data_IF_623515951736
#
_entry.id   IF_623515951736
#
_cell.length_a   1.000
_cell.length_b   1.000
_cell.length_c   1.000
_cell.angle_alpha   90.00
_cell.angle_beta   90.00
_cell.angle_gamma   90.00
#
_symmetry.space_group_name_H-M   'P 1'
#
loop_
_entity.id
_entity.type
_entity.pdbx_description
1 polymer ?
#
# COMPACT_ATOMS: atom_id res chain seq x y z
N UNK A 1 -16.95 3.32 -20.26
CA UNK A 1 -16.24 4.93 -19.71
C UNK A 1 -14.99 3.81 -20.59
N UNK A 2 -14.34 5.05 -21.29
CA UNK A 2 -12.29 5.04 -21.39
C UNK A 2 -11.99 5.70 -20.12
N UNK A 3 -10.69 5.22 -19.77
CA UNK A 3 -10.32 5.84 -18.62
C UNK A 3 -8.88 5.57 -18.99
N UNK A 4 -7.84 6.33 -18.37
CA UNK A 4 -6.72 6.95 -18.57
C UNK A 4 -6.13 6.88 -16.79
N UNK A 5 -5.50 5.97 -16.90
CA UNK A 5 -4.90 5.45 -15.30
C UNK A 5 -3.70 5.74 -15.09
N UNK A 6 -3.09 6.51 -14.39
CA UNK A 6 -1.58 7.40 -14.58
C UNK A 6 -0.62 6.53 -13.10
N UNK A 7 0.50 5.82 -13.65
CA UNK A 7 1.10 4.66 -12.60
C UNK A 7 2.49 5.08 -12.27
N UNK A 8 2.97 4.97 -11.02
CA UNK A 8 5.06 4.84 -11.47
C UNK A 8 5.53 3.80 -12.09
N UNK A 9 4.72 2.80 -12.18
CA UNK A 9 5.27 1.26 -12.28
C UNK A 9 3.96 0.33 -11.65
N UNK A 10 4.44 -1.00 -11.31
CA UNK A 10 3.67 -1.83 -11.14
C UNK A 10 3.25 -2.61 -11.68
N UNK A 11 3.08 -2.75 -12.75
CA UNK A 11 2.54 -2.92 -14.15
C UNK A 11 3.57 -3.98 -14.48
N UNK A 12 4.30 -4.78 -14.14
CA UNK A 12 4.90 -5.69 -15.49
C UNK A 12 4.52 -6.85 -16.24
N UNK A 13 5.07 -7.37 -17.16
CA UNK A 13 4.34 -8.32 -18.16
C UNK A 13 4.23 -9.24 -17.59
N UNK A 14 5.04 -10.16 -16.56
CA UNK A 14 4.41 -10.85 -16.07
C UNK A 14 3.01 -11.42 -15.02
N UNK A 15 2.73 -10.20 -14.89
CA UNK A 15 1.75 -9.96 -13.70
C UNK A 15 1.99 -10.61 -12.20
N UNK A 16 3.18 -10.97 -12.22
CA UNK A 16 3.78 -11.53 -10.60
C UNK A 16 4.93 -10.39 -10.13
N UNK A 17 5.73 -10.82 -11.19
CA UNK A 17 7.10 -9.97 -10.66
C UNK A 17 6.87 -8.52 -11.04
N UNK A 18 7.70 -7.54 -9.83
CA UNK A 18 7.79 -6.15 -10.47
C UNK A 18 6.02 -5.45 -10.33
N UNK A 19 5.12 -6.29 -9.79
CA UNK A 19 3.86 -5.39 -9.37
C UNK A 19 3.73 -5.04 -8.16
N UNK A 20 2.51 -4.13 -8.47
CA UNK A 20 1.87 -3.96 -6.99
C UNK A 20 0.41 -4.58 -6.94
N UNK A 21 0.25 -5.44 -6.50
CA UNK A 21 -0.72 -6.41 -6.13
C UNK A 21 -2.32 -5.92 -6.30
N UNK A 22 -2.58 -4.92 -5.55
CA UNK A 22 -3.90 -3.93 -5.41
C UNK A 22 -4.18 -3.12 -6.66
N UNK A 23 -2.54 -2.48 -6.86
CA UNK A 23 -3.08 -1.89 -8.63
C UNK A 23 -3.43 -2.82 -9.81
N UNK A 24 -2.75 -4.21 -9.44
CA UNK A 24 -3.40 -4.99 -10.56
C UNK A 24 -5.02 -5.53 -10.26
N UNK A 25 -5.25 -5.76 -9.56
CA UNK A 25 -6.55 -6.41 -8.69
C UNK A 25 -7.70 -4.96 -9.11
N UNK A 26 -7.25 -3.84 -8.88
CA UNK A 26 -8.15 -2.57 -9.39
C UNK A 26 -8.22 -2.46 -10.95
N UNK A 27 -6.91 -2.71 -11.45
CA UNK A 27 -7.27 -2.70 -12.97
C UNK A 27 -8.40 -3.55 -13.45
N UNK A 28 -7.70 -4.93 -12.88
CA UNK A 28 -8.54 -5.96 -13.85
C UNK A 28 -9.99 -5.56 -13.61
N UNK A 29 -10.43 -5.37 -12.34
CA UNK A 29 -12.08 -5.23 -12.08
C UNK A 29 -12.47 -4.03 -12.45
N UNK A 30 -11.98 -2.24 -12.85
CA UNK A 30 -12.18 -1.89 -13.91
C UNK A 30 -12.55 -1.98 -15.43
N UNK A 31 -11.68 -2.81 -15.84
CA UNK A 31 -11.29 -3.47 -17.46
C UNK A 31 -12.36 -4.64 -17.25
N UNK A 32 -12.94 -4.94 -16.32
CA UNK A 32 -14.43 -6.01 -16.51
C UNK A 32 -15.91 -5.26 -17.47
N UNK A 33 -15.71 -3.48 -16.95
CA UNK A 33 -16.79 -2.79 -17.13
C UNK A 33 -16.53 -1.50 -18.20
N UNK A 34 -14.95 -0.73 -17.99
CA UNK A 34 -14.34 0.34 -18.84
C UNK A 34 -13.31 -0.48 -19.84
N UNK A 35 -12.79 0.65 -20.65
CA UNK A 35 -11.82 0.15 -21.33
C UNK A 35 -10.61 0.78 -20.74
N UNK A 36 -9.89 0.68 -20.32
CA UNK A 36 -8.65 0.78 -19.87
C UNK A 36 -7.30 0.89 -20.37
N UNK A 37 -6.69 2.29 -20.36
CA UNK A 37 -5.14 2.59 -20.46
C UNK A 37 -4.32 2.98 -19.28
N UNK A 38 -3.32 2.64 -18.92
CA UNK A 38 -2.15 2.39 -17.78
C UNK A 38 -1.07 3.33 -18.44
N UNK A 39 -0.82 4.54 -18.05
CA UNK A 39 0.34 4.54 -18.39
C UNK A 39 1.44 4.57 -16.92
N UNK A 40 2.27 3.58 -17.26
CA UNK A 40 3.40 3.33 -16.60
C UNK A 40 4.29 4.38 -17.05
N UNK A 41 4.54 5.53 -15.40
CA UNK A 41 5.31 6.37 -15.97
C UNK A 41 7.08 6.17 -16.01
N UNK A 42 7.32 4.95 -15.62
CA UNK A 42 8.17 3.79 -15.24
C UNK A 42 8.42 2.61 -15.07
N UNK A 43 7.89 1.87 -15.54
CA UNK A 43 8.00 -0.04 -15.11
C UNK A 43 9.53 -0.33 -15.86
N UNK A 44 9.63 -0.21 -17.31
CA UNK A 44 11.14 -0.47 -18.18
C UNK A 44 11.73 0.63 -18.28
N UNK A 45 12.53 0.97 -18.62
CA UNK A 45 13.82 1.58 -18.78
C UNK A 45 13.37 2.28 -20.75
N UNK A 46 13.09 1.38 -21.69
CA UNK A 46 12.62 1.47 -22.43
C UNK A 46 11.02 1.95 -22.98
N UNK A 47 10.28 2.36 -23.73
CA UNK A 47 9.33 2.78 -23.95
C UNK A 47 8.30 1.40 -24.60
N UNK A 48 7.31 1.37 -24.28
CA UNK A 48 6.44 0.25 -25.07
C UNK A 48 5.30 -0.20 -24.26
N UNK A 49 4.55 -1.08 -25.03
CA UNK A 49 2.88 -1.16 -25.00
C UNK A 49 2.58 -3.00 -24.94
N UNK A 50 2.22 -3.23 -23.91
CA UNK A 50 1.46 -4.79 -23.56
C UNK A 50 0.29 -4.63 -22.83
N UNK A 51 -0.49 -5.50 -23.40
CA UNK A 51 -1.55 -5.80 -22.33
C UNK A 51 -1.76 -6.66 -20.88
N UNK A 52 -2.02 -6.29 -19.99
CA UNK A 52 -2.32 -7.03 -18.88
C UNK A 52 -3.22 -6.88 -18.05
N UNK A 53 -4.02 -7.88 -17.30
CA UNK A 53 -5.52 -7.88 -16.57
C UNK A 53 -6.51 -7.03 -17.39
N UNK A 54 -6.73 -6.88 -18.48
CA UNK A 54 -7.51 -6.86 -19.51
C UNK A 54 -7.39 -5.13 -19.94
N UNK A 55 -5.95 -4.92 -19.72
CA UNK A 55 -6.04 -3.22 -19.82
C UNK A 55 -4.81 -3.15 -20.91
N UNK A 56 -4.62 -1.84 -21.67
CA UNK A 56 -4.09 -1.54 -22.63
C UNK A 56 -2.65 -0.93 -21.45
N UNK A 57 -1.40 -1.45 -21.50
CA UNK A 57 -0.46 -0.97 -20.13
C UNK A 57 0.34 0.01 -21.38
N UNK A 58 1.05 1.04 -21.36
CA UNK A 58 1.73 2.15 -22.25
C UNK A 58 2.65 2.56 -21.23
N UNK A 59 4.36 1.92 -21.45
CA UNK A 59 5.07 1.91 -20.90
C UNK A 59 6.22 3.27 -21.28
N UNK A 60 5.98 4.39 -20.60
CA UNK A 60 6.81 5.58 -20.51
C UNK A 60 8.08 6.10 -20.84
N UNK A 61 8.90 4.85 -20.02
CA UNK A 61 10.16 4.71 -19.71
C UNK A 61 11.24 6.10 -19.04
N UNK A 62 12.53 5.81 -19.86
CA UNK A 62 13.03 6.73 -19.14
C UNK A 62 13.48 8.09 -19.76
N UNK A 63 13.79 9.35 -19.19
CA UNK A 63 13.96 10.69 -19.80
C UNK A 63 12.65 11.31 -20.29
N UNK A 64 12.79 12.66 -19.89
CA UNK A 64 11.84 13.82 -19.79
C UNK A 64 10.35 12.86 -19.61
N UNK A 65 9.93 12.06 -18.71
CA UNK A 65 8.83 10.78 -18.87
C UNK A 65 7.46 11.93 -18.27
N UNK A 66 7.38 12.95 -17.19
CA UNK A 66 6.38 13.50 -17.56
C UNK A 66 5.73 14.02 -18.53
N UNK A 67 6.65 14.59 -19.57
CA UNK A 67 6.03 15.46 -20.62
C UNK A 67 5.64 14.29 -21.73
N UNK A 68 6.58 13.14 -21.81
CA UNK A 68 5.72 11.65 -22.50
C UNK A 68 4.75 11.67 -22.26
N UNK A 69 4.79 11.41 -21.19
CA UNK A 69 3.47 10.83 -20.46
C UNK A 69 2.01 11.60 -20.88
N UNK A 70 1.82 12.60 -20.60
CA UNK A 70 1.16 13.78 -21.12
C UNK A 70 0.60 13.64 -23.07
N UNK A 71 1.89 13.33 -23.45
CA UNK A 71 2.38 13.81 -25.28
C UNK A 71 1.37 12.40 -25.45
N UNK A 72 2.11 11.13 -25.18
CA UNK A 72 1.05 10.13 -25.12
C UNK A 72 -0.50 10.08 -24.80
N UNK A 73 -0.95 10.39 -23.69
CA UNK A 73 -2.29 10.52 -22.87
C UNK A 73 -2.77 11.18 -23.74
N UNK A 74 -2.18 12.42 -24.70
CA UNK A 74 -3.44 13.16 -25.66
C UNK A 74 -2.84 12.36 -27.15
N UNK A 75 -2.21 11.69 -27.16
CA UNK A 75 -2.09 10.99 -28.74
C UNK A 75 -3.64 10.22 -28.48
N UNK A 76 -3.09 9.16 -27.68
CA UNK A 76 -4.46 8.18 -27.53
C UNK A 76 -5.88 9.09 -27.48
N UNK A 77 -5.91 10.26 -26.89
CA UNK A 77 -7.49 10.71 -26.70
C UNK A 77 -7.96 11.39 -28.00
N UNK A 78 -6.59 11.68 -28.72
CA UNK A 78 -6.69 11.96 -30.28
C UNK A 78 -7.64 10.27 -31.43
N UNK A 79 -7.24 9.16 -30.75
CA UNK A 79 -7.51 8.41 -31.47
C UNK A 79 -9.01 7.79 -30.94
N UNK A 80 -9.46 8.04 -29.66
CA UNK A 80 -10.46 7.80 -29.33
C UNK A 80 -10.48 8.15 -27.89
N UNK A 81 -11.53 9.25 -27.24
CA UNK A 81 -11.79 10.01 -26.25
C UNK A 81 -11.68 9.51 -25.18
N UNK A 82 -10.92 9.85 -23.93
CA UNK A 82 -11.12 9.44 -22.70
C UNK A 82 -12.27 10.04 -22.15
N UNK A 83 -12.80 10.04 -21.21
CA UNK A 83 -13.90 10.23 -20.12
C UNK A 83 -13.21 10.76 -19.46
N UNK A 84 -12.26 9.85 -18.47
CA UNK A 84 -11.59 10.23 -17.06
C UNK A 84 -10.23 10.20 -17.03
N UNK A 85 -8.99 11.33 -16.25
CA UNK A 85 -7.64 10.59 -15.86
C UNK A 85 -7.70 10.43 -14.48
N UNK A 86 -7.20 9.41 -13.81
CA UNK A 86 -6.92 9.62 -12.69
C UNK A 86 -5.43 8.85 -12.56
N UNK A 87 -5.14 9.03 -11.38
CA UNK A 87 -3.38 8.82 -10.82
C UNK A 87 -3.60 8.31 -9.53
N UNK A 88 -2.69 7.10 -9.65
CA UNK A 88 -2.86 6.45 -8.01
C UNK A 88 -0.93 6.72 -7.69
N UNK A 89 -1.47 7.58 -6.43
CA UNK A 89 -0.08 8.40 -6.14
C UNK A 89 -0.35 9.56 -7.04
N UNK A 90 -0.04 11.18 -5.98
CA UNK A 90 -0.36 11.95 -5.82
C UNK A 90 1.35 12.61 -6.71
N UNK A 91 2.43 12.26 -6.58
CA UNK A 91 3.84 12.60 -6.50
C UNK A 91 3.81 12.92 -8.34
N UNK A 92 4.08 12.56 -9.12
CA UNK A 92 4.71 12.64 -10.60
C UNK A 92 3.50 12.23 -11.03
N UNK A 93 2.97 10.94 -10.66
CA UNK A 93 1.71 10.14 -11.41
C UNK A 93 0.27 11.70 -11.37
N UNK A 94 0.13 11.97 -10.17
CA UNK A 94 -1.05 13.69 -9.88
C UNK A 94 -0.46 14.46 -10.95
N UNK A 95 0.86 14.85 -10.93
CA UNK A 95 1.20 15.96 -11.81
C UNK A 95 0.70 15.52 -13.37
N UNK A 96 1.21 14.52 -13.53
CA UNK A 96 0.85 14.07 -15.31
C UNK A 96 -0.45 14.11 -15.34
N UNK A 97 -1.33 13.61 -14.56
CA UNK A 97 -2.97 12.95 -14.71
C UNK A 97 -3.54 14.61 -14.62
N UNK A 98 -3.35 15.76 -13.54
CA UNK A 98 -3.93 17.06 -13.90
C UNK A 98 -3.71 17.79 -14.82
N UNK A 99 -2.44 17.70 -15.03
CA UNK A 99 -1.49 18.57 -16.24
C UNK A 99 -2.56 17.62 -18.07
N UNK A 100 -2.46 16.64 -17.45
CA UNK A 100 -3.33 16.10 -19.22
C UNK A 100 -4.77 16.17 -19.21
N UNK A 101 -5.56 15.82 -17.87
CA UNK A 101 -7.04 16.56 -17.55
C UNK A 101 -7.26 18.20 -18.01
N UNK A 102 -6.37 19.00 -17.57
CA UNK A 102 -6.74 20.25 -17.90
C UNK A 102 -6.46 20.31 -19.43
N UNK A 103 -5.41 19.99 -19.44
CA UNK A 103 -4.94 20.16 -21.00
C UNK A 103 -6.39 19.80 -22.13
N UNK A 104 -6.93 18.32 -21.84
CA UNK A 104 -7.67 18.03 -22.72
C UNK A 104 -9.07 18.22 -21.98
N UNK A 105 -9.46 19.20 -20.86
CA UNK A 105 -10.82 19.22 -20.16
C UNK A 105 -11.77 18.44 -19.18
N UNK A 106 -10.56 17.28 -18.86
CA UNK A 106 -11.51 16.05 -18.74
C UNK A 106 -11.16 16.43 -17.23
N UNK A 107 -12.53 15.71 -16.30
CA UNK A 107 -11.82 15.15 -14.78
C UNK A 107 -10.94 14.66 -14.76
N UNK A 108 -10.39 14.99 -13.55
CA UNK A 108 -8.96 14.01 -13.06
C UNK A 108 -9.30 13.91 -11.56
N UNK A 109 -8.89 12.76 -10.92
CA UNK A 109 -8.61 12.03 -9.86
C UNK A 109 -7.70 11.78 -9.59
N UNK A 110 -7.10 12.11 -8.11
CA UNK A 110 -6.15 11.93 -7.40
C UNK A 110 -6.13 11.30 -6.12
N UNK A 111 -5.32 9.61 -6.50
CA UNK A 111 -5.39 8.98 -4.88
C UNK A 111 -3.93 8.79 -4.34
N UNK A 112 -3.98 9.46 -3.49
CA UNK A 112 -2.87 9.19 -2.16
C UNK A 112 -2.74 8.04 -1.38
N UNK A 113 -1.81 7.12 -1.57
CA UNK A 113 -1.82 5.93 -1.05
C UNK A 113 -0.28 5.45 -0.83
N UNK A 114 0.69 6.42 -0.56
CA UNK A 114 2.14 6.23 -0.31
C UNK A 114 2.55 7.27 0.80
N UNK A 115 3.75 7.61 0.54
CA UNK A 115 4.73 8.40 1.32
C UNK A 115 4.55 9.85 0.49
N UNK A 116 3.73 10.30 0.15
CA UNK A 116 3.53 11.50 -0.42
C UNK A 116 3.37 12.63 0.00
N UNK A 117 3.14 12.36 1.34
CA UNK A 117 2.73 13.70 2.51
C UNK A 117 3.76 13.92 3.87
N UNK A 118 4.62 12.69 3.60
CA UNK A 118 5.07 12.72 4.68
C UNK A 118 6.93 13.38 4.78
N UNK A 119 7.72 13.92 5.52
CA UNK A 119 9.12 13.71 5.21
C UNK A 119 9.61 13.50 6.47
N UNK A 120 9.82 12.22 6.46
CA UNK A 120 10.92 11.55 7.57
C UNK A 120 12.63 11.86 6.62
N UNK A 121 12.94 13.46 7.76
CA UNK A 121 14.33 13.28 7.47
C UNK A 121 15.19 12.45 7.39
N UNK A 122 15.31 11.66 8.52
CA UNK A 122 16.43 11.15 9.37
C UNK A 122 16.95 9.97 8.31
N UNK A 123 15.72 9.24 7.86
CA UNK A 123 16.13 8.69 6.68
C UNK A 123 15.90 8.69 5.17
N UNK A 124 15.65 9.91 4.97
CA UNK A 124 15.74 10.54 3.62
C UNK A 124 14.68 10.37 2.39
N UNK A 125 12.71 9.58 3.35
CA UNK A 125 11.78 9.25 3.17
C UNK A 125 10.64 10.37 2.95
N UNK A 126 9.93 10.68 1.98
CA UNK A 126 8.87 10.75 1.77
C UNK A 126 8.58 12.29 0.74
N UNK A 127 7.43 12.50 -0.38
CA UNK A 127 7.20 13.31 -1.11
C UNK A 127 7.39 14.93 -0.86
N UNK A 128 7.24 15.27 1.12
CA UNK A 128 7.56 16.83 1.21
C UNK A 128 8.61 17.07 1.68
N UNK A 129 9.58 16.33 1.54
CA UNK A 129 11.12 16.06 2.09
C UNK A 129 11.99 17.86 1.58
N UNK A 130 11.89 17.55 0.12
CA UNK A 130 12.22 19.01 -0.30
C UNK A 130 10.77 20.23 -0.81
N UNK A 131 11.27 21.33 -1.10
CA UNK A 131 10.25 22.72 -0.98
C UNK A 131 9.57 22.19 -2.29
N UNK A 132 10.29 21.90 -3.54
CA UNK A 132 9.83 21.26 -4.83
C UNK A 132 8.80 20.43 -4.84
N UNK A 133 9.03 19.62 -3.69
CA UNK A 133 7.90 17.61 -3.47
C UNK A 133 6.64 18.80 -2.74
N UNK A 134 7.00 19.39 -1.80
CA UNK A 134 5.98 20.17 -0.97
C UNK A 134 4.83 21.31 -2.35
N UNK A 135 5.81 21.86 -3.00
CA UNK A 135 4.93 22.69 -3.97
C UNK A 135 3.82 22.23 -4.78
N UNK A 136 5.12 21.18 -5.97
CA UNK A 136 4.23 19.76 -6.58
C UNK A 136 3.17 19.58 -5.85
N UNK A 137 3.44 18.86 -4.78
CA UNK A 137 2.21 18.23 -4.05
C UNK A 137 1.42 19.21 -3.59
N UNK A 138 1.02 20.33 -3.46
CA UNK A 138 0.52 21.52 -2.85
C UNK A 138 -0.73 21.71 -4.36
N UNK A 139 -0.07 21.37 -5.56
CA UNK A 139 -0.56 22.20 -7.11
C UNK A 139 -1.32 21.20 -7.37
N UNK A 140 -0.87 19.92 -6.94
CA UNK A 140 -1.79 18.71 -7.98
C UNK A 140 -2.66 18.26 -6.85
N UNK A 141 -2.67 18.42 -5.60
CA UNK A 141 -4.01 18.27 -4.54
C UNK A 141 -4.78 19.46 -4.90
N UNK A 142 -4.71 20.35 -4.85
CA UNK A 142 -5.37 21.68 -5.68
C UNK A 142 -5.79 21.72 -7.19
N UNK A 143 -5.44 21.29 -7.73
CA UNK A 143 -5.87 21.55 -8.88
C UNK A 143 -6.92 19.85 -9.53
N UNK A 144 -6.39 19.04 -8.73
CA UNK A 144 -7.47 17.78 -9.03
C UNK A 144 -8.97 18.26 -8.69
N UNK A 145 -10.02 17.52 -9.53
CA UNK A 145 -11.23 17.31 -9.34
C UNK A 145 -11.67 16.55 -8.41
N UNK A 146 -11.28 15.87 -8.15
CA UNK A 146 -11.69 14.39 -6.29
C UNK A 146 -10.24 13.85 -6.08
N UNK A 147 -10.13 14.37 -5.35
CA UNK A 147 -8.69 13.54 -4.22
C UNK A 147 -9.71 12.52 -3.44
N UNK A 148 -8.37 11.10 -3.20
CA UNK A 148 -9.09 10.14 -2.87
C UNK A 148 -7.77 9.58 -1.74
N UNK A 149 -8.25 9.51 -0.68
CA UNK A 149 -6.74 8.59 0.33
C UNK A 149 -7.20 7.05 1.04
N UNK A 150 -6.02 6.79 1.20
CA UNK A 150 -6.23 4.90 1.16
C UNK A 150 -6.61 4.63 3.10
N UNK A 151 -6.51 5.96 3.52
CA UNK A 151 -6.49 5.59 4.84
C UNK A 151 -6.88 6.72 5.93
N UNK A 152 -7.56 6.46 7.20
CA UNK A 152 -7.73 7.82 8.07
C UNK A 152 -6.73 8.31 8.14
N UNK A 153 -5.66 8.26 8.21
CA UNK A 153 -4.15 9.00 8.62
C UNK A 153 -3.64 9.92 7.58
N UNK A 154 -3.94 9.18 6.49
CA UNK A 154 -3.61 10.03 4.64
C UNK A 154 -5.14 11.51 4.86
N UNK A 155 -6.11 10.92 5.45
CA UNK A 155 -7.00 11.75 5.16
C UNK A 155 -7.16 13.24 6.31
N UNK A 156 -6.75 12.97 7.48
CA UNK A 156 -6.41 13.74 8.48
C UNK A 156 -5.43 14.46 7.90
N UNK A 157 -4.07 13.94 7.09
CA UNK A 157 -3.14 14.87 6.84
C UNK A 157 -3.36 15.59 5.60
N UNK A 158 -4.29 15.18 4.63
CA UNK A 158 -5.08 15.60 3.78
C UNK A 158 -5.72 17.03 3.99
N UNK A 159 -6.48 16.86 5.12
CA UNK A 159 -7.69 17.89 5.85
C UNK A 159 -6.83 18.95 6.90
N UNK A 160 -5.49 18.49 7.16
CA UNK A 160 -4.19 19.62 7.80
C UNK A 160 -3.98 20.56 6.76
N UNK A 161 -4.20 19.78 5.21
CA UNK A 161 -3.93 20.86 4.28
C UNK A 161 -4.61 21.56 3.31
N UNK A 162 -5.86 21.71 4.25
CA UNK A 162 -6.88 21.97 4.12
C UNK A 162 -7.40 21.25 2.32
N UNK A 163 -6.93 20.21 2.14
CA UNK A 163 -7.59 19.27 1.20
C UNK A 163 -8.63 18.18 1.72
N UNK A 164 -9.57 18.49 0.79
CA UNK A 164 -11.43 17.67 1.12
C UNK A 164 -10.84 16.16 0.46
N UNK A 165 -10.61 15.13 0.76
CA UNK A 165 -10.35 13.61 0.00
C UNK A 165 -11.71 12.65 0.38
N UNK A 166 -11.70 11.83 0.19
CA UNK A 166 -13.18 10.80 0.06
C UNK A 166 -11.65 9.56 0.31
N UNK A 167 -12.13 8.60 1.47
CA UNK A 167 -11.25 7.62 1.85
C UNK A 167 -11.83 6.19 0.49
N UNK A 168 -10.67 5.85 -0.04
CA UNK A 168 -11.08 4.51 -0.99
C UNK A 168 -9.58 3.99 -0.53
N UNK A 169 -10.08 2.53 0.18
CA UNK A 169 -9.01 1.84 0.96
C UNK A 169 -8.96 1.13 -0.92
N UNK A 170 -7.34 0.28 -1.16
CA UNK A 170 -6.86 -0.32 -1.51
C UNK A 170 -7.08 -1.71 -1.07
N UNK A 171 -8.11 -3.00 -1.60
CA UNK A 171 -8.24 -4.08 -1.11
C UNK A 171 -7.64 -5.00 -1.13
N UNK A 172 -8.00 -6.46 -1.00
CA UNK A 172 -7.04 -7.64 -1.75
C UNK A 172 -7.78 -8.19 -2.06
N UNK A 173 -7.66 -9.09 -3.16
CA UNK A 173 -8.14 -9.68 -4.15
C UNK A 173 -8.36 -11.33 -3.51
N UNK A 174 -9.34 -10.97 -3.11
CA UNK A 174 -10.28 -12.50 -2.32
C UNK A 174 -10.00 -13.73 -3.65
N UNK A 175 -10.06 -13.52 -4.80
CA UNK A 175 -9.45 -14.58 -5.55
C UNK A 175 -7.99 -15.31 -5.45
N UNK A 176 -7.11 -14.39 -5.29
CA UNK A 176 -5.78 -14.43 -4.77
C UNK A 176 -5.54 -15.09 -3.00
N UNK A 177 -6.46 -14.38 -2.53
CA UNK A 177 -6.51 -14.53 -1.02
C UNK A 177 -7.65 -15.09 -0.67
N UNK A 178 -8.04 -16.57 -0.80
CA UNK A 178 -9.29 -17.21 -0.51
C UNK A 178 -8.68 -16.88 0.92
N UNK A 179 -10.49 -16.80 1.57
CA UNK A 179 -10.55 -16.29 3.22
C UNK A 179 -10.18 -17.37 4.10
N UNK A 180 -9.07 -17.33 4.96
CA UNK A 180 -8.78 -18.33 6.22
C UNK A 180 -9.70 -18.33 7.32
N UNK A 181 -10.33 -18.98 8.36
CA UNK A 181 -10.77 -18.99 9.53
C UNK A 181 -9.26 -18.72 10.26
N UNK A 182 -9.38 -17.63 11.18
CA UNK A 182 -8.21 -18.05 12.26
C UNK A 182 -8.10 -19.45 12.79
N UNK A 183 -6.95 -19.52 13.43
CA UNK A 183 -6.49 -21.09 13.83
C UNK A 183 -5.59 -20.83 15.18
N UNK A 184 -5.59 -21.94 15.84
CA UNK A 184 -5.08 -22.04 17.10
C UNK A 184 -3.85 -22.36 16.67
N UNK A 185 -2.47 -21.79 16.90
CA UNK A 185 -1.01 -22.09 17.17
C UNK A 185 -1.17 -23.31 17.38
N UNK A 186 -0.15 -24.21 16.89
CA UNK A 186 0.68 -25.37 16.80
C UNK A 186 1.46 -25.38 17.61
N UNK A 187 1.57 -26.53 18.46
CA UNK A 187 2.88 -26.90 19.20
C UNK A 187 3.80 -26.42 18.27
N UNK A 188 4.82 -25.81 19.49
CA UNK A 188 6.50 -26.01 18.80
C UNK A 188 6.64 -24.35 18.88
N UNK A 189 7.68 -23.98 18.22
CA UNK A 189 8.26 -22.91 18.03
C UNK A 189 7.01 -21.70 17.54
N UNK A 190 6.97 -20.64 17.76
CA UNK A 190 6.02 -19.44 17.10
C UNK A 190 6.49 -18.82 16.02
N UNK A 191 5.86 -19.17 14.82
CA UNK A 191 5.55 -18.42 13.26
C UNK A 191 5.82 -17.28 13.33
N UNK A 192 6.37 -16.57 13.01
CA UNK A 192 6.39 -15.11 12.84
C UNK A 192 6.79 -14.41 11.30
N UNK A 193 5.83 -13.94 10.62
CA UNK A 193 6.27 -13.52 9.05
C UNK A 193 6.17 -12.05 9.33
N UNK A 194 7.28 -11.01 8.65
CA UNK A 194 7.21 -9.91 8.43
C UNK A 194 7.54 -9.97 6.84
N UNK A 195 6.46 -9.16 6.44
CA UNK A 195 6.42 -8.80 4.64
C UNK A 195 6.76 -7.31 4.28
N UNK A 196 7.96 -7.16 3.65
CA UNK A 196 8.51 -5.99 3.20
C UNK A 196 9.44 -5.74 2.25
N UNK A 197 9.86 -4.85 1.80
CA UNK A 197 11.10 -4.74 1.17
C UNK A 197 12.14 -4.14 2.11
N UNK A 198 13.37 -4.41 1.66
CA UNK A 198 14.60 -4.21 2.91
C UNK A 198 14.71 -2.99 3.10
N UNK A 199 14.12 -1.68 3.73
CA UNK A 199 14.50 0.05 3.49
C UNK A 199 14.23 0.74 4.20
N UNK A 200 14.77 1.83 4.89
CA UNK A 200 14.89 2.56 6.21
C UNK A 200 13.76 2.81 6.15
N UNK A 201 12.35 2.69 5.28
CA UNK A 201 11.30 2.85 5.50
C UNK A 201 10.32 1.86 6.44
N UNK A 202 10.94 0.74 5.75
CA UNK A 202 10.16 -0.55 6.99
C UNK A 202 10.75 -1.00 8.90
N UNK A 203 11.83 -0.06 8.48
CA UNK A 203 12.83 -0.06 10.14
C UNK A 203 12.84 -1.68 10.28
N UNK A 204 13.93 -3.01 9.44
CA UNK A 204 13.94 -4.09 10.08
C UNK A 204 14.69 -3.51 11.61
N UNK A 205 15.43 -2.41 11.81
CA UNK A 205 16.54 -2.88 12.97
C UNK A 205 15.62 -2.68 13.98
N UNK A 206 14.36 -1.86 14.45
CA UNK A 206 13.78 -2.10 15.39
C UNK A 206 12.62 -3.83 15.49
N UNK A 207 12.53 -4.41 14.46
CA UNK A 207 12.01 -5.89 14.69
C UNK A 207 13.17 -6.62 14.71
N UNK A 208 14.58 -6.50 14.21
CA UNK A 208 15.57 -7.66 14.92
C UNK A 208 16.14 -7.06 16.39
N UNK A 209 15.89 -6.15 16.99
CA UNK A 209 16.06 -5.78 17.89
C UNK A 209 15.10 -6.49 18.93
N UNK A 210 13.70 -6.43 18.38
CA UNK A 210 12.51 -6.63 19.38
C UNK A 210 13.14 -8.51 19.19
N UNK A 211 13.37 -9.32 18.01
CA UNK A 211 13.27 -10.67 18.13
C UNK A 211 14.30 -10.90 18.82
N UNK A 212 15.88 -9.94 18.94
CA UNK A 212 16.53 -10.35 19.92
C UNK A 212 16.30 -10.62 21.46
N UNK A 213 15.28 -9.27 21.88
CA UNK A 213 14.93 -9.38 23.24
C UNK A 213 13.68 -10.37 23.38
N UNK A 214 13.11 -10.93 22.51
CA UNK A 214 12.22 -12.67 22.52
C UNK A 214 13.54 -13.54 23.12
N UNK A 215 13.65 -13.45 21.96
CA UNK A 215 14.96 -14.57 22.58
C UNK A 215 15.76 -14.65 23.46
N UNK A 216 16.17 -14.12 23.90
CA UNK A 216 16.67 -13.45 25.47
C UNK A 216 15.91 -13.62 26.55
N UNK A 217 14.52 -13.63 26.30
CA UNK A 217 13.41 -14.35 27.37
C UNK A 217 13.27 -15.35 26.81
N UNK A 218 14.13 -15.91 26.26
CA UNK A 218 13.75 -17.23 26.01
C UNK A 218 12.48 -18.09 25.23
N UNK A 219 11.91 -17.43 24.66
CA UNK A 219 11.10 -17.20 23.78
C UNK A 219 11.31 -18.42 22.50
N UNK A 220 10.97 -19.50 22.10
CA UNK A 220 11.12 -20.51 21.21
C UNK A 220 10.36 -19.73 19.58
N UNK A 221 10.73 -19.27 19.04
CA UNK A 221 10.38 -18.77 17.91
C UNK A 221 10.86 -18.73 15.99
N UNK A 222 10.34 -18.83 15.29
CA UNK A 222 10.83 -18.72 13.56
C UNK A 222 10.14 -17.25 13.28
N UNK A 223 11.38 -16.76 12.45
CA UNK A 223 10.55 -15.55 12.08
C UNK A 223 11.18 -15.62 9.96
N UNK A 224 10.38 -15.60 9.36
CA UNK A 224 10.36 -15.35 8.04
C UNK A 224 10.22 -13.93 7.46
N UNK A 225 11.57 -13.40 7.10
CA UNK A 225 11.33 -12.25 6.49
C UNK A 225 11.48 -12.68 4.91
N UNK A 226 10.04 -11.52 4.33
CA UNK A 226 9.70 -11.39 2.77
C UNK A 226 9.79 -10.61 2.47
N UNK A 227 10.68 -10.18 1.25
CA UNK A 227 10.89 -8.71 0.81
C UNK A 227 12.53 -8.90 0.10
N UNK A 228 12.35 -7.63 -1.17
CA UNK A 228 13.54 -7.63 -1.90
C UNK A 228 14.42 -6.24 -1.03
N UNK A 229 15.97 -6.88 -1.05
CA UNK A 229 16.59 -6.25 -0.11
C UNK A 229 17.06 -5.13 -1.41
N UNK A 230 17.12 -3.83 -0.89
CA UNK A 230 17.42 -2.51 -1.19
C UNK A 230 18.73 -1.75 -0.24
N UNK A 231 18.76 -2.49 0.73
CA UNK A 231 20.04 -1.96 1.31
C UNK A 231 21.28 -3.47 1.60
N UNK A 232 21.33 -3.67 0.77
CA UNK A 232 22.59 -4.44 0.23
C UNK A 232 22.69 -5.90 1.55
N UNK A 233 22.37 -5.94 2.32
CA UNK A 233 23.17 -7.30 3.16
C UNK A 233 23.18 -6.32 4.56
N UNK A 234 22.82 -5.32 4.44
CA UNK A 234 22.93 -4.20 5.93
C UNK A 234 21.80 -5.34 6.69
N UNK A 235 20.72 -5.43 6.57
CA UNK A 235 19.71 -6.19 7.38
C UNK A 235 20.32 -7.53 8.32
N UNK A 236 20.76 -8.32 7.07
CA UNK A 236 21.30 -9.38 7.19
C UNK A 236 22.34 -9.37 8.37
N UNK A 237 23.46 -8.36 8.13
CA UNK A 237 24.74 -8.14 8.53
C UNK A 237 24.14 -7.69 9.93
N UNK A 238 23.13 -7.01 10.49
CA UNK A 238 22.62 -6.57 11.25
C UNK A 238 22.21 -7.66 12.27
N UNK A 239 21.15 -8.50 11.91
CA UNK A 239 20.61 -9.97 12.36
C UNK A 239 22.24 -10.84 13.02
N UNK A 240 22.71 -11.22 12.14
CA UNK A 240 24.31 -11.58 12.58
C UNK A 240 24.68 -11.17 13.71
N UNK A 241 25.05 -9.91 13.95
CA UNK A 241 25.02 -9.31 14.93
C UNK A 241 24.76 -9.61 16.22
N UNK A 242 23.33 -9.49 15.94
CA UNK A 242 22.40 -10.04 17.14
C UNK A 242 21.71 -11.61 17.16
N UNK A 243 22.98 -11.86 16.47
CA UNK A 243 22.75 -13.54 17.14
C UNK A 243 21.44 -14.46 16.32
N UNK A 244 21.00 -13.64 15.66
CA UNK A 244 19.16 -14.32 15.05
C UNK A 244 19.14 -14.96 14.42
N UNK A 245 20.68 -15.73 13.52
CA UNK A 245 20.88 -16.29 12.06
C UNK A 245 19.85 -17.78 12.51
N UNK A 246 20.08 -18.72 13.39
CA UNK A 246 18.94 -19.88 13.65
C UNK A 246 17.65 -19.58 13.94
N UNK A 247 17.39 -18.30 13.73
CA UNK A 247 15.67 -18.70 14.24
C UNK A 247 15.24 -17.06 13.10
N UNK A 248 15.45 -16.47 12.22
CA UNK A 248 15.53 -15.79 11.03
C UNK A 248 15.62 -15.83 9.87
N UNK A 249 14.92 -16.18 9.14
CA UNK A 249 15.20 -16.60 7.29
C UNK A 249 14.88 -15.28 6.83
N UNK A 250 15.68 -15.01 6.00
CA UNK A 250 15.32 -13.59 4.70
C UNK A 250 14.98 -14.76 3.75
N UNK A 251 13.76 -14.40 3.14
CA UNK A 251 13.74 -15.17 1.89
C UNK A 251 13.40 -14.62 0.43
N UNK A 252 13.94 -12.94 0.88
CA UNK A 252 13.90 -12.52 -0.71
C UNK A 252 12.57 -12.14 -0.75
N UNK A 253 12.61 -11.88 -2.07
CA UNK A 253 11.07 -11.15 -2.71
C UNK A 253 9.99 -12.79 -3.18
N UNK A 254 8.53 -12.78 -2.78
CA UNK A 254 8.13 -14.07 -3.09
C UNK A 254 6.99 -13.01 -3.93
N UNK A 255 6.71 -13.88 -4.88
CA UNK A 255 5.22 -13.81 -5.40
C UNK A 255 4.33 -14.34 -4.67
N UNK A 256 2.86 -13.57 -4.96
CA UNK A 256 1.70 -13.89 -4.33
C UNK A 256 1.09 -14.91 -4.04
N UNK A 257 1.48 -15.79 -4.67
CA UNK A 257 0.99 -17.05 -4.62
C UNK A 257 1.84 -18.21 -3.92
N UNK A 258 3.42 -17.64 -3.80
CA UNK A 258 4.39 -17.74 -3.25
C UNK A 258 4.27 -17.74 -1.51
N UNK A 259 3.66 -16.36 -1.38
CA UNK A 259 3.47 -15.47 -0.24
C UNK A 259 2.26 -16.53 0.87
N UNK A 260 1.34 -16.23 0.13
CA UNK A 260 0.48 -17.19 0.40
C UNK A 260 0.30 -18.24 1.47
N UNK A 261 1.40 -18.84 1.56
CA UNK A 261 1.20 -20.28 2.22
C UNK A 261 2.60 -19.76 3.43
N UNK A 262 3.02 -18.94 3.12
CA UNK A 262 3.75 -18.87 4.50
C UNK A 262 3.29 -17.38 5.10
N UNK A 263 2.32 -16.59 4.73
CA UNK A 263 1.35 -16.18 5.39
C UNK A 263 0.38 -17.16 6.24
N UNK A 264 0.08 -17.70 5.55
CA UNK A 264 -1.32 -18.85 6.41
C UNK A 264 -0.28 -19.72 7.27
N UNK A 265 0.64 -20.55 6.79
CA UNK A 265 1.49 -20.77 7.96
C UNK A 265 2.01 -19.83 9.22
N UNK A 266 1.75 -18.39 9.42
CA UNK A 266 1.92 -17.75 10.23
C UNK A 266 0.92 -17.97 11.29
N UNK A 267 1.44 -17.58 12.98
CA UNK A 267 1.19 -17.26 14.01
C UNK A 267 0.56 -15.60 14.07
N UNK A 268 1.70 -14.73 13.45
CA UNK A 268 1.56 -13.64 13.80
C UNK A 268 2.19 -12.85 12.43
N UNK A 269 1.88 -12.09 11.77
CA UNK A 269 2.14 -10.69 11.21
C UNK A 269 2.49 -9.40 11.93
N UNK A 270 4.32 -9.26 12.05
CA UNK A 270 4.95 -8.13 12.64
C UNK A 270 5.48 -7.22 11.54
N UNK A 271 5.02 -6.23 11.92
CA UNK A 271 5.10 -4.61 11.51
C UNK A 271 6.13 -3.81 12.14
N UNK A 272 7.21 -3.26 11.64
CA UNK A 272 7.77 -2.11 12.10
C UNK A 272 8.12 -0.85 11.80
N UNK A 273 7.61 -0.89 10.92
CA UNK A 273 7.78 0.42 9.51
C UNK A 273 7.69 2.08 10.57
N UNK A 274 8.02 2.67 10.01
CA UNK A 274 8.16 4.12 10.13
C UNK A 274 7.01 4.88 9.96
N UNK A 275 6.56 4.41 8.72
CA UNK A 275 5.65 5.24 7.74
C UNK A 275 4.96 3.87 7.07
N UNK A 276 3.16 4.09 7.33
CA UNK A 276 2.92 3.37 6.21
C UNK A 276 1.24 4.09 5.78
N UNK A 277 0.96 4.18 4.54
CA UNK A 277 -0.05 4.60 4.07
C UNK A 277 -1.57 3.93 4.10
N UNK A 278 -1.26 2.74 3.87
CA UNK A 278 -2.41 1.17 3.87
C UNK A 278 -1.91 0.15 3.80
N UNK A 279 -1.03 -0.51 4.64
CA UNK A 279 -0.29 -1.26 3.95
C UNK A 279 -1.52 -2.92 3.60
N UNK A 280 -1.31 -3.37 2.54
CA UNK A 280 -2.27 -4.46 1.98
C UNK A 280 -1.66 -5.41 2.57
N UNK A 281 -0.22 -5.80 3.00
CA UNK A 281 -0.05 -7.04 3.44
C UNK A 281 -0.58 -7.09 5.06
N UNK A 282 -1.40 -6.12 5.82
CA UNK A 282 -2.17 -6.24 6.89
C UNK A 282 -3.60 -6.90 6.94
N UNK A 283 -4.24 -6.30 5.56
CA UNK A 283 -5.29 -6.90 4.81
C UNK A 283 -5.22 -8.34 4.23
N UNK A 284 -3.95 -8.70 3.83
CA UNK A 284 -3.87 -10.10 3.37
C UNK A 284 -3.46 -10.99 4.68
N UNK A 285 -3.16 -10.46 5.68
CA UNK A 285 -2.89 -11.24 7.28
C UNK A 285 -4.21 -11.60 7.31
N UNK A 286 -5.05 -10.64 7.53
CA UNK A 286 -6.41 -10.46 7.74
C UNK A 286 -7.24 -11.45 7.81
N UNK A 287 -7.39 -11.74 5.90
CA UNK A 287 -8.17 -12.68 5.20
C UNK A 287 -7.38 -13.94 5.53
N UNK A 288 -6.34 -14.18 5.26
CA UNK A 288 -5.58 -15.15 6.06
C UNK A 288 -5.75 -16.16 7.63
N UNK A 289 -6.59 -14.62 8.12
CA UNK A 289 -6.94 -15.35 9.51
C UNK A 289 -5.83 -14.89 10.60
N UNK A 290 -4.45 -14.58 10.10
CA UNK A 290 -3.17 -13.94 11.04
C UNK A 290 -3.81 -12.89 11.47
N UNK A 291 -3.40 -12.54 12.79
CA UNK A 291 -3.75 -11.30 13.70
C UNK A 291 -2.02 -10.51 13.03
N UNK A 292 -2.29 -8.99 13.79
CA UNK A 292 -1.01 -8.16 13.30
C UNK A 292 -0.72 -7.53 14.39
N UNK A 293 0.48 -7.63 14.78
CA UNK A 293 1.47 -6.82 15.71
C UNK A 293 2.15 -5.65 14.79
N UNK A 294 2.56 -4.77 15.61
CA UNK A 294 3.50 -3.61 15.02
C UNK A 294 3.19 -2.22 15.82
N UNK A 295 4.24 -1.17 14.35
CA UNK A 295 4.02 0.01 14.97
C UNK A 295 2.72 0.74 14.51
N UNK A 296 2.44 1.94 15.13
CA UNK A 296 1.01 2.95 14.85
C UNK A 296 1.56 3.61 13.90
N UNK A 297 0.79 3.11 12.68
CA UNK A 297 0.92 2.85 11.16
C UNK A 297 -0.23 3.07 10.47
N UNK A 298 -0.11 3.56 9.21
CA UNK A 298 -1.20 3.46 8.21
C UNK A 298 -2.92 2.76 8.92
N UNK A 299 -3.36 1.99 8.22
CA UNK A 299 -4.39 0.76 8.84
C UNK A 299 -3.98 0.48 10.36
N UNK A 300 -3.03 0.48 10.93
CA UNK A 300 -2.89 -0.46 12.24
C UNK A 300 -3.52 0.59 13.47
N UNK A 301 -2.99 1.87 12.77
CA UNK A 301 -3.30 2.75 13.85
C UNK A 301 -5.06 3.03 13.92
N UNK A 302 -5.54 2.64 12.69
CA UNK A 302 -7.03 2.43 12.77
C UNK A 302 -8.05 1.28 13.36
N UNK A 303 -6.99 0.07 13.28
CA UNK A 303 -7.53 -0.77 13.92
C UNK A 303 -6.72 -1.72 15.27
N UNK A 304 -6.39 -0.74 16.04
CA UNK A 304 -5.72 -0.79 17.25
C UNK A 304 -6.80 -0.26 18.17
N UNK A 305 -7.07 -0.95 19.35
CA UNK A 305 -6.81 -1.85 19.52
C UNK A 305 -7.72 -3.20 18.94
N UNK A 306 -8.75 -2.73 18.58
CA UNK A 306 -10.01 -3.59 18.60
C UNK A 306 -9.48 -5.18 17.99
N UNK A 307 -8.85 -4.69 16.58
CA UNK A 307 -8.54 -5.77 15.49
C UNK A 307 -7.02 -5.97 14.77
N UNK A 308 -5.97 -5.27 15.55
CA UNK A 308 -4.86 -5.28 15.46
C UNK A 308 -3.85 -5.02 16.77
N UNK A 309 -2.71 -4.83 17.65
CA UNK A 309 -2.03 -4.72 18.41
C UNK A 309 -1.15 -3.36 17.87
N UNK A 310 -0.85 -2.62 18.53
CA UNK A 310 -0.46 -1.44 17.91
C UNK A 310 0.52 -0.58 19.05
N UNK A 311 1.76 -0.48 18.69
CA UNK A 311 3.01 -0.04 19.90
C UNK A 311 3.78 1.13 18.60
N UNK A 312 4.53 2.21 19.23
CA UNK A 312 4.94 3.00 19.52
C UNK A 312 5.76 3.42 18.46
N UNK A 313 5.90 4.18 17.28
CA UNK A 313 7.13 3.70 16.35
C UNK A 313 8.36 4.12 16.76
N UNK A 314 9.54 3.22 16.49
CA UNK A 314 10.62 2.87 16.20
C UNK A 314 10.85 2.13 18.00
N UNK A 315 9.59 1.52 18.71
CA UNK A 315 9.96 1.16 20.23
C UNK A 315 9.71 -0.34 20.07
N UNK A 316 11.41 -0.84 20.07
CA UNK A 316 11.61 -2.50 19.84
C UNK A 316 11.17 -3.14 20.93
N UNK A 317 11.28 -2.60 22.19
CA UNK A 317 10.78 -2.76 23.67
C UNK A 317 9.33 -2.89 23.92
N UNK A 318 8.48 -2.01 23.24
CA UNK A 318 7.32 -2.50 23.60
C UNK A 318 6.74 -3.31 21.94
N UNK A 319 7.29 -3.40 21.13
CA UNK A 319 7.33 -3.77 20.09
C UNK A 319 7.32 -5.90 20.91
N UNK A 320 8.49 -5.89 21.09
CA UNK A 320 8.63 -7.26 21.91
C UNK A 320 7.53 -7.90 23.09
N UNK A 321 7.60 -7.15 23.86
CA UNK A 321 6.25 -6.93 24.98
C UNK A 321 4.94 -7.83 24.04
N UNK A 322 5.04 -6.55 23.32
CA UNK A 322 3.50 -6.70 22.80
C UNK A 322 3.38 -8.07 21.64
N UNK A 323 4.32 -8.63 20.76
CA UNK A 323 4.14 -10.07 20.31
C UNK A 323 4.26 -11.02 21.71
N UNK A 324 5.06 -11.34 22.45
CA UNK A 324 5.11 -11.75 23.84
C UNK A 324 3.64 -12.01 24.41
N UNK A 325 2.83 -10.84 24.85
CA UNK A 325 1.71 -11.02 25.20
C UNK A 325 0.87 -11.71 24.45
N UNK A 326 0.85 -11.64 22.94
CA UNK A 326 -0.19 -11.95 21.60
C UNK A 326 -0.20 -13.72 21.47
N UNK A 327 1.30 -14.11 21.98
CA UNK A 327 1.57 -15.61 21.79
C UNK A 327 1.59 -16.05 23.11
N UNK A 328 1.50 -15.61 24.21
CA UNK A 328 0.96 -15.89 25.83
C UNK A 328 -0.63 -15.82 25.65
N UNK A 329 -1.11 -15.13 25.13
CA UNK A 329 -2.57 -15.06 25.05
C UNK A 329 -3.26 -15.62 23.94
N UNK A 330 -3.57 -17.14 24.03
CA UNK A 330 -4.14 -17.31 22.39
C UNK A 330 -5.47 -17.19 22.00
N UNK A 331 -6.57 -17.14 23.61
CA UNK A 331 -7.78 -16.37 23.26
C UNK A 331 -7.84 -14.91 22.71
N UNK A 332 -7.17 -13.86 22.96
CA UNK A 332 -6.43 -12.61 22.78
C UNK A 332 -6.37 -12.68 21.18
N UNK A 333 -5.25 -13.49 21.16
CA UNK A 333 -4.70 -13.21 19.24
C UNK A 333 -5.54 -13.91 18.64
N UNK A 334 -6.82 -15.08 18.98
CA UNK A 334 -7.81 -15.77 17.96
C UNK A 334 -8.96 -14.34 17.90
N UNK A 335 -9.07 -13.71 18.90
CA UNK A 335 -10.64 -12.56 18.79
C UNK A 335 -9.47 -11.24 17.99
N UNK A 336 -8.55 -10.85 17.88
CA UNK A 336 -7.83 -10.18 17.31
C UNK A 336 -7.84 -10.33 15.99
N UNK A 337 -7.43 -11.77 15.26
CA UNK A 337 -7.70 -11.65 14.19
C UNK A 337 -8.54 -12.38 13.55
N UNK A 338 -10.19 -13.05 14.34
CA UNK A 338 -11.49 -12.52 13.94
C UNK A 338 -11.42 -11.34 13.58
N UNK A 339 -11.35 -9.98 14.25
CA UNK A 339 -11.85 -9.03 14.55
C UNK A 339 -11.03 -8.19 12.89
N UNK A 340 -9.73 -8.52 12.70
CA UNK A 340 -9.40 -7.86 11.86
C UNK A 340 -9.78 -8.48 10.25
N UNK A 341 -10.19 -10.05 10.42
CA UNK A 341 -10.89 -10.58 8.92
C UNK A 341 -11.91 -9.56 8.74
N UNK A 342 -13.32 -9.70 9.80
CA UNK A 342 -14.30 -9.02 9.51
C UNK A 342 -14.23 -7.55 9.18
N UNK A 343 -13.02 -6.81 9.27
CA UNK A 343 -13.18 -5.35 8.86
C UNK A 343 -12.28 -5.41 7.33
N UNK A 344 -11.42 -6.69 6.92
CA UNK A 344 -10.54 -6.46 5.78
C UNK A 344 -11.88 -7.09 4.33
N UNK A 345 -12.68 -8.25 5.00
CA UNK A 345 -13.78 -8.81 3.75
C UNK A 345 -14.22 -8.02 3.06
N UNK A 346 -14.91 -6.95 3.94
CA UNK A 346 -15.77 -6.08 3.10
C UNK A 346 -15.00 -5.15 2.39
N UNK A 347 -13.87 -4.28 2.33
CA UNK A 347 -12.94 -3.87 1.82
C UNK A 347 -12.08 -4.54 0.75
N UNK A 348 -12.57 -5.55 0.44
CA UNK A 348 -11.98 -6.15 -0.61
C UNK A 348 -11.40 -5.29 -2.13
N UNK A 349 -10.89 -6.15 -3.15
CA UNK A 349 -9.94 -5.05 -4.01
C UNK A 349 -11.92 -4.74 -4.98
N UNK A 350 -12.99 -5.71 -4.87
CA UNK A 350 -14.20 -5.72 -5.34
C UNK A 350 -14.96 -4.22 -5.30
N UNK A 351 -15.34 -3.98 -3.82
CA UNK A 351 -15.13 -2.68 -2.81
C UNK A 351 -14.33 -1.40 -3.48
N UNK A 352 -12.98 -1.58 -3.72
CA UNK A 352 -11.98 -0.43 -4.09
C UNK A 352 -12.52 -0.55 -5.73
N UNK A 353 -13.13 -1.09 -6.26
CA UNK A 353 -13.53 -0.56 -7.75
C UNK A 353 -14.26 -0.01 -7.78
N UNK A 354 -15.72 -0.48 -6.95
CA UNK A 354 -16.87 0.24 -6.55
C UNK A 354 -16.53 1.34 -6.29
N UNK A 355 -16.47 2.01 -5.35
CA UNK A 355 -15.98 2.76 -5.33
C UNK A 355 -15.30 4.07 -5.58
N UNK A 356 -14.30 3.48 -6.74
CA UNK A 356 -14.39 3.99 -7.70
C UNK A 356 -14.64 4.39 -9.00
N UNK A 357 -15.75 3.91 -8.88
CA UNK A 357 -16.87 3.28 -10.47
C UNK A 357 -17.41 4.72 -9.78
N UNK A 358 -18.41 4.32 -8.56
CA UNK A 358 -19.26 5.60 -7.86
C UNK A 358 -18.92 7.32 -7.73
N UNK A 359 -17.42 7.34 -7.84
CA UNK A 359 -16.59 8.67 -8.31
C UNK A 359 -16.66 8.81 -9.72
N UNK A 360 -16.33 7.83 -10.28
CA UNK A 360 -15.97 8.42 -11.77
C UNK A 360 -17.62 9.01 -12.27
N UNK A 361 -19.07 8.37 -11.86
CA UNK A 361 -20.15 8.48 -12.46
C UNK A 361 -20.82 9.92 -11.71
N UNK A 362 -20.30 10.57 -11.09
CA UNK A 362 -20.09 11.85 -10.08
C UNK A 362 -20.08 13.03 -11.49
N UNK A 363 -20.56 14.12 -11.53
CA UNK A 363 -20.28 15.24 -11.70
C UNK A 363 -18.94 15.95 -11.05
N UNK A 364 -18.57 17.05 -12.22
CA UNK A 364 -17.26 17.72 -11.04
C UNK A 364 -18.02 18.58 -9.98
N UNK A 365 -19.03 19.05 -10.32
CA UNK A 365 -19.39 19.94 -9.41
C UNK A 365 -19.55 19.42 -8.17
N UNK A 366 -20.50 18.06 -8.19
CA UNK A 366 -20.94 18.00 -6.67
C UNK A 366 -19.67 17.60 -5.73
N UNK A 367 -18.65 17.92 -5.85
CA UNK A 367 -17.30 17.66 -4.73
C UNK A 367 -17.06 18.88 -4.34
N UNK A 368 -17.54 19.96 -4.47
CA UNK A 368 -17.28 21.06 -3.95
C UNK A 368 -18.68 21.76 -3.08
N UNK A 369 -19.69 21.25 -3.07
CA UNK A 369 -21.16 21.55 -2.57
C UNK A 369 -21.46 21.07 -0.90
N UNK A 370 -20.68 19.94 -0.72
CA UNK A 370 -20.80 19.69 0.57
C UNK A 370 -20.19 19.98 1.87
N UNK A 371 -18.87 21.34 1.49
CA UNK A 371 -18.38 21.62 2.64
C UNK A 371 -19.12 22.94 3.23
N UNK A 372 -20.28 22.98 2.76
CA UNK A 372 -20.44 24.65 2.98
C UNK A 372 -22.26 24.30 3.78
N UNK A 373 -22.54 23.06 4.12
CA UNK A 373 -23.34 23.11 4.89
C UNK A 373 -23.62 22.02 6.53
N UNK A 374 -22.66 22.84 6.82
CA UNK A 374 -22.14 21.91 8.21
C UNK A 374 -21.84 23.25 8.92
N UNK A 375 -22.19 24.58 9.24
CA UNK A 375 -21.91 25.71 10.00
C UNK A 375 -23.19 26.57 9.79
N UNK A 376 -23.98 25.83 10.47
CA UNK A 376 -25.18 27.06 11.20
C UNK A 376 -25.78 25.74 12.36
#
# INVERSE_FOLDING_TARGET
>A
MKLALVVPGGVDRSGEYRVIPALLALIERLARSHEVHVFALQQEAAAGRWELAGASIHNIGDGRTRLRAIAAIRAEHRRAPFDRIQAIFSGSCGLVAVAAARLLRLPSLVHVAGGELVALRAIGYGGRLKWKGRLREACVLRAADVVTAASAPIIEGLRALGVAARRVPLGVDLQAWPPLAPRARRAGPARLIHVASLNRVKDQPTLLRALAALRDGGLAFRMDIVGVDTLHGEVQRLAGRLGLEHCVRFLGFRTQRELRPLMEAADLLVMSSLHEAGPLVLLEAAVAGVPTVGTAVGHLVEWAPAAARAVPVGDWAALAEAIGQLLADEALRLQLAAAAQRRALPQDADCTARLFEALYRRAPTDAQGQAGLRAT
#
